data_IF_775502533834
#
_entry.id   IF_775502533834
#
_cell.length_a   1.000
_cell.length_b   1.000
_cell.length_c   1.000
_cell.angle_alpha   90.00
_cell.angle_beta   90.00
_cell.angle_gamma   90.00
#
_symmetry.space_group_name_H-M   'P 1'
#
loop_
_entity.id
_entity.type
_entity.pdbx_description
1 polymer ?
#
# COMPACT_ATOMS: atom_id res chain seq x y z
N UNK A 1 -12.92 -14.78 7.09
CA UNK A 1 -11.92 -13.46 6.89
C UNK A 1 -11.60 -13.46 5.30
N UNK A 2 -12.32 -12.19 4.62
CA UNK A 2 -11.94 -12.31 3.01
C UNK A 2 -10.95 -12.20 3.00
N UNK A 3 -9.94 -13.03 1.51
CA UNK A 3 -9.06 -12.99 1.30
C UNK A 3 -8.12 -11.59 1.07
N UNK A 4 -9.28 -10.31 0.73
CA UNK A 4 -8.29 -9.08 0.79
C UNK A 4 -7.93 -8.50 2.15
N UNK A 5 -8.67 -8.81 3.06
CA UNK A 5 -8.34 -8.55 4.62
C UNK A 5 -7.21 -8.87 5.27
N UNK A 6 -6.49 -10.50 4.78
CA UNK A 6 -5.39 -10.63 4.80
C UNK A 6 -3.91 -9.93 4.03
N UNK A 7 -4.11 -9.85 2.74
CA UNK A 7 -3.48 -8.96 1.79
C UNK A 7 -3.35 -7.10 2.36
N UNK A 8 -4.47 -6.74 3.14
CA UNK A 8 -4.04 -5.75 3.04
C UNK A 8 -3.44 -5.43 4.41
N UNK A 9 -3.36 -6.30 5.77
CA UNK A 9 -2.97 -5.94 6.79
C UNK A 9 -1.34 -6.77 6.12
N UNK A 10 -0.88 -7.65 5.48
CA UNK A 10 0.23 -7.70 5.01
C UNK A 10 0.61 -6.53 4.62
N UNK A 11 0.32 -6.14 3.62
CA UNK A 11 0.68 -4.68 2.98
C UNK A 11 1.22 -3.62 4.50
N UNK A 12 0.14 -3.05 5.52
CA UNK A 12 0.28 -2.59 6.25
C UNK A 12 1.17 -3.14 7.31
N UNK A 13 1.58 -4.30 7.56
CA UNK A 13 3.21 -4.51 8.01
C UNK A 13 4.00 -4.37 7.20
N UNK A 14 4.38 -4.59 5.85
CA UNK A 14 5.33 -4.32 4.95
C UNK A 14 5.54 -2.18 5.28
N UNK A 15 4.58 -1.62 4.96
CA UNK A 15 5.03 -0.34 4.88
C UNK A 15 5.30 0.45 6.47
N UNK A 16 4.70 -0.88 7.49
CA UNK A 16 5.40 -0.13 8.87
C UNK A 16 6.73 -0.33 8.97
N UNK A 17 7.07 -1.74 8.29
CA UNK A 17 8.91 -1.60 8.42
C UNK A 17 9.51 -0.81 7.59
N UNK A 18 9.11 -0.13 6.52
CA UNK A 18 9.38 0.84 5.85
C UNK A 18 9.26 1.91 6.05
N UNK A 19 8.95 2.57 7.51
CA UNK A 19 8.47 3.74 7.94
C UNK A 19 7.41 4.75 7.29
N UNK A 20 6.62 3.95 6.51
CA UNK A 20 5.60 4.48 5.96
C UNK A 20 3.88 4.10 6.69
N UNK A 21 3.41 5.45 7.44
CA UNK A 21 2.26 5.18 8.31
C UNK A 21 1.08 5.44 6.61
N UNK A 22 0.04 4.26 6.92
CA UNK A 22 -1.41 4.67 6.84
C UNK A 22 -1.96 5.34 7.28
N UNK A 23 -2.83 6.39 6.49
CA UNK A 23 -3.58 7.37 6.88
C UNK A 23 -4.93 7.48 6.67
N UNK A 24 -5.96 6.99 6.64
CA UNK A 24 -7.06 7.33 6.39
C UNK A 24 -7.75 8.44 6.54
N UNK A 25 -8.61 9.19 5.09
CA UNK A 25 -9.14 10.15 5.46
C UNK A 25 -10.31 10.50 4.33
N UNK A 26 -11.46 10.42 4.98
CA UNK A 26 -12.55 11.36 4.36
C UNK A 26 -12.27 12.19 2.95
N UNK A 27 -12.34 12.02 1.58
CA UNK A 27 -12.46 13.64 0.73
C UNK A 27 -12.96 13.02 -0.43
N UNK A 28 -12.38 14.11 -1.52
CA UNK A 28 -12.25 13.62 -2.82
C UNK A 28 -11.62 13.21 -3.13
N UNK A 29 -10.75 12.34 -3.35
CA UNK A 29 -9.49 11.61 -3.64
C UNK A 29 -9.13 10.64 -4.20
N UNK A 30 -8.63 9.95 -4.67
CA UNK A 30 -8.22 8.41 -4.94
C UNK A 30 -7.27 7.95 -3.71
N UNK A 31 -6.29 8.35 -3.24
CA UNK A 31 -5.13 7.93 -2.57
C UNK A 31 -3.94 8.15 -3.24
N UNK A 32 -3.13 7.94 -2.34
CA UNK A 32 -1.82 7.77 -2.92
C UNK A 32 -0.25 8.21 -1.77
N UNK A 33 1.03 8.04 -1.82
CA UNK A 33 2.26 7.99 -1.42
C UNK A 33 2.20 9.88 -1.36
N UNK A 34 2.20 10.59 0.16
CA UNK A 34 2.21 11.61 0.59
C UNK A 34 3.56 11.75 1.26
N UNK A 35 4.54 12.54 0.95
CA UNK A 35 5.79 12.86 1.65
C UNK A 35 5.26 13.72 2.26
N UNK A 36 6.26 14.15 3.69
CA UNK A 36 5.88 15.08 4.34
C UNK A 36 7.02 15.63 5.21
N UNK A 37 7.80 16.33 5.03
CA UNK A 37 9.03 16.66 5.09
C UNK A 37 9.87 14.98 4.82
N UNK A 38 10.94 14.92 6.52
CA UNK A 38 11.27 12.80 5.71
C UNK A 38 10.09 12.06 6.09
N UNK A 39 8.72 11.92 6.53
CA UNK A 39 8.09 11.08 7.13
C UNK A 39 6.80 10.64 5.71
N UNK A 40 7.15 9.57 5.46
CA UNK A 40 6.10 8.99 4.09
C UNK A 40 5.10 8.58 4.97
N UNK A 41 3.64 8.71 4.20
CA UNK A 41 2.53 8.67 4.49
C UNK A 41 1.84 7.96 3.09
N UNK A 42 0.83 6.95 3.27
CA UNK A 42 0.13 6.72 2.61
C UNK A 42 -1.28 7.66 2.55
N UNK A 43 -1.79 8.33 2.30
CA UNK A 43 -3.47 8.54 2.20
C UNK A 43 -4.21 7.59 1.23
N UNK A 44 -5.16 7.10 2.29
CA UNK A 44 -6.10 6.16 1.64
C UNK A 44 -7.54 6.98 2.03
N UNK A 45 -8.72 6.51 1.00
CA UNK A 45 -9.71 7.08 1.02
C UNK A 45 -10.77 6.22 2.33
N UNK A 46 -11.17 6.66 3.42
CA UNK A 46 -12.13 5.91 4.06
C UNK A 46 -13.17 5.12 2.88
N UNK A 47 -14.10 6.33 2.07
CA UNK A 47 -14.87 5.45 1.33
C UNK A 47 -14.81 4.51 0.86
N UNK A 48 -13.37 3.77 0.30
CA UNK A 48 -12.83 3.19 -0.53
C UNK A 48 -13.35 1.62 -0.66
N UNK A 49 -13.46 1.13 -1.34
CA UNK A 49 -13.53 -0.44 -1.36
C UNK A 49 -12.29 -0.90 -0.79
N UNK A 50 -11.63 -2.29 -0.14
CA UNK A 50 -10.55 -2.64 -0.01
C UNK A 50 -9.73 -2.76 -0.68
N UNK A 51 -10.48 -3.82 -1.85
CA UNK A 51 -9.75 -3.68 -3.13
C UNK A 51 -8.53 -2.52 -3.98
N UNK A 52 -9.97 -1.89 -3.97
CA UNK A 52 -9.05 -0.23 -4.45
C UNK A 52 -7.60 0.20 -3.46
N UNK A 53 -8.17 0.04 -2.49
CA UNK A 53 -7.06 0.57 -1.05
C UNK A 53 -6.30 -0.31 -1.30
N UNK A 54 -5.80 -1.69 -1.34
CA UNK A 54 -4.87 -2.38 -1.97
C UNK A 54 -4.25 -2.19 -3.40
N UNK A 55 -4.87 -1.73 -4.21
CA UNK A 55 -4.79 -1.22 -5.62
C UNK A 55 -3.84 -0.15 -5.30
N UNK A 56 -3.89 0.84 -4.55
CA UNK A 56 -3.12 1.99 -4.35
C UNK A 56 -2.18 1.91 -3.83
N UNK A 57 -2.18 1.26 -2.95
CA UNK A 57 -0.78 0.73 -2.06
C UNK A 57 0.48 0.16 -3.11
N UNK A 58 -0.35 -0.35 -3.61
CA UNK A 58 0.49 -1.91 -4.71
C UNK A 58 0.96 -0.63 -5.43
N UNK A 59 0.51 0.25 -6.36
CA UNK A 59 0.72 1.03 -7.73
C UNK A 59 2.19 2.35 -6.68
N UNK A 60 1.56 2.29 -5.34
CA UNK A 60 2.87 3.28 -4.73
C UNK A 60 4.13 2.31 -4.45
N UNK A 61 3.89 1.10 -4.22
CA UNK A 61 5.20 0.04 -3.88
C UNK A 61 5.90 -0.24 -5.31
N UNK A 62 5.48 -0.30 -6.42
CA UNK A 62 5.80 -0.25 -7.50
C UNK A 62 6.52 0.99 -8.05
N UNK A 63 6.31 2.32 -7.51
CA UNK A 63 7.43 3.31 -7.89
C UNK A 63 8.38 3.48 -6.87
N UNK A 64 8.28 2.56 -5.54
CA UNK A 64 9.41 2.74 -4.73
C UNK A 64 10.56 1.97 -5.19
N UNK A 65 12.12 2.22 -4.31
CA UNK A 65 12.49 1.01 -4.28
C UNK A 65 12.57 0.07 -3.25
N UNK A 66 12.28 -1.08 -3.46
CA UNK A 66 12.39 -1.96 -2.49
C UNK A 66 13.16 -3.22 -2.72
N UNK A 67 14.76 -2.28 -2.91
CA UNK A 67 15.77 -3.27 -2.63
C UNK A 67 15.87 -3.72 -1.27
N UNK A 68 16.65 -5.09 -0.62
CA UNK A 68 16.58 -5.12 0.49
C UNK A 68 15.53 -5.63 1.29
N UNK A 69 14.40 -5.31 0.81
CA UNK A 69 13.16 -5.37 1.77
C UNK A 69 12.33 -6.86 1.58
N UNK A 70 12.42 -7.13 2.64
CA UNK A 70 11.30 -8.35 2.49
C UNK A 70 10.19 -8.16 2.39
N UNK A 71 10.34 -8.62 1.00
CA UNK A 71 8.38 -8.48 0.62
C UNK A 71 7.66 -10.27 0.72
N UNK A 72 6.78 -10.47 1.57
CA UNK A 72 5.79 -11.60 1.55
C UNK A 72 5.61 -11.90 0.24
N UNK A 73 5.83 -13.32 -0.02
CA UNK A 73 5.23 -14.26 -1.58
C UNK A 73 4.07 -13.46 -1.80
N UNK A 74 3.18 -13.23 -1.09
CA UNK A 74 1.87 -13.12 -1.62
C UNK A 74 1.82 -11.16 -2.06
N UNK A 75 2.42 -10.72 -1.57
CA UNK A 75 2.75 -8.96 -2.15
C UNK A 75 3.91 -9.29 -3.39
N UNK A 76 4.61 -9.88 -3.47
CA UNK A 76 5.91 -10.40 -4.46
C UNK A 76 4.95 -10.29 -5.67
N UNK A 77 4.07 -11.57 -5.45
CA UNK A 77 2.86 -12.18 -6.48
C UNK A 77 2.28 -10.78 -7.20
N UNK A 78 1.81 -10.44 -6.77
CA UNK A 78 0.76 -9.11 -6.93
C UNK A 78 1.73 -7.80 -7.67
N UNK A 79 2.91 -7.69 -7.23
CA UNK A 79 3.38 -6.40 -8.00
C UNK A 79 3.97 -6.91 -9.43
N UNK A 80 4.38 -8.70 -9.95
CA UNK A 80 4.67 -8.84 -10.60
C UNK A 80 3.83 -9.06 -11.79
N UNK A 81 2.29 -9.02 -11.39
CA UNK A 81 1.20 -8.89 -12.23
C UNK A 81 0.82 -7.61 -13.12
N UNK A 82 1.51 -6.43 -12.24
CA UNK A 82 1.45 -5.29 -12.87
C UNK A 82 1.92 -4.87 -14.45
N UNK A 83 3.25 -5.69 -14.68
CA UNK A 83 3.89 -5.75 -15.85
C UNK A 83 3.14 -6.54 -16.79
N UNK A 84 2.05 -6.14 -17.25
CA UNK A 84 1.73 -6.45 -18.66
C UNK A 84 1.08 -5.34 -19.70
#
# INVERSE_FOLDING_TARGET
MKNEDIIFKELEQLLDSMGIGLKFRKGYFKGGLCRYRDDKYIYLNRTDKKEQQISIILSELEDMDLEGIELPQTIRELLSKSEA
#
